data_IF_640688301455
#
_entry.id   IF_640688301455
#
_cell.length_a   1.000
_cell.length_b   1.000
_cell.length_c   1.000
_cell.angle_alpha   90.00
_cell.angle_beta   90.00
_cell.angle_gamma   90.00
#
_symmetry.space_group_name_H-M   'P 1'
#
loop_
_entity.id
_entity.type
_entity.pdbx_description
1 polymer ?
#
# COMPACT_ATOMS: atom_id res chain seq x y z
N UNK A 1 -37.84 4.29 -16.70
CA UNK A 1 -37.65 3.90 -15.14
C UNK A 1 -35.81 4.95 -15.05
N UNK A 2 -36.06 5.87 -13.89
CA UNK A 2 -34.80 6.17 -13.99
C UNK A 2 -34.12 5.31 -12.96
N UNK A 3 -32.96 4.95 -12.84
CA UNK A 3 -32.13 4.04 -12.04
C UNK A 3 -31.52 4.79 -11.33
N UNK A 4 -32.38 4.66 -9.60
CA UNK A 4 -31.84 5.40 -8.04
C UNK A 4 -30.49 4.78 -8.25
N UNK A 5 -29.11 5.67 -8.42
CA UNK A 5 -28.20 5.34 -7.39
C UNK A 5 -28.20 5.01 -6.28
N UNK A 6 -27.48 3.32 -6.19
CA UNK A 6 -26.96 2.84 -4.75
C UNK A 6 -26.31 3.96 -4.20
N UNK A 7 -26.92 4.57 -2.78
CA UNK A 7 -26.15 5.21 -2.09
C UNK A 7 -24.94 4.65 -0.99
N UNK A 8 -24.97 3.40 -1.22
CA UNK A 8 -23.83 2.78 -0.83
C UNK A 8 -22.76 2.11 -1.55
N UNK A 9 -23.14 1.84 -3.15
CA UNK A 9 -21.87 1.65 -4.04
C UNK A 9 -20.82 2.01 -4.41
N UNK A 10 -21.18 3.61 -3.67
CA UNK A 10 -19.98 4.25 -4.02
C UNK A 10 -19.18 4.57 -2.24
N UNK A 11 -19.42 3.49 -1.57
CA UNK A 11 -18.23 3.45 -0.22
C UNK A 11 -17.31 2.65 -0.13
N UNK A 12 -17.31 1.64 -1.17
CA UNK A 12 -16.43 -0.16 -0.98
C UNK A 12 -15.00 0.36 -1.31
N UNK A 13 -14.92 1.24 -2.61
CA UNK A 13 -13.46 1.66 -2.83
C UNK A 13 -12.74 2.42 -1.58
N UNK A 14 -13.20 3.31 -0.88
CA UNK A 14 -12.29 3.81 -0.11
C UNK A 14 -11.92 3.38 0.80
N UNK A 15 -13.24 2.51 1.83
CA UNK A 15 -12.58 1.49 2.60
C UNK A 15 -11.63 0.65 2.39
N UNK A 16 -11.53 -0.35 1.14
CA UNK A 16 -10.72 -1.23 0.43
C UNK A 16 -9.26 -0.18 0.30
N UNK A 17 -9.27 1.04 0.01
CA UNK A 17 -7.99 1.67 -0.05
C UNK A 17 -7.77 2.07 1.76
N UNK A 18 -8.30 1.85 2.91
CA UNK A 18 -8.31 2.38 3.72
C UNK A 18 -7.43 0.73 4.32
N UNK A 19 -8.20 -0.50 4.11
CA UNK A 19 -7.38 -1.50 4.40
C UNK A 19 -5.77 -1.84 3.45
N UNK A 20 -6.14 -1.66 2.05
CA UNK A 20 -4.29 -2.08 1.44
C UNK A 20 -3.96 -0.85 2.52
N UNK A 21 -4.01 0.42 2.83
CA UNK A 21 -2.45 1.08 3.18
C UNK A 21 -2.07 0.53 4.69
N UNK A 22 -3.21 -0.12 5.39
CA UNK A 22 -3.05 -0.62 7.06
C UNK A 22 -2.58 -1.73 6.42
N UNK A 23 -2.85 -2.90 5.55
CA UNK A 23 -1.89 -4.05 5.20
C UNK A 23 -0.66 -3.51 4.89
N UNK A 24 -0.63 -2.76 4.07
CA UNK A 24 0.98 -2.66 3.10
C UNK A 24 1.62 -1.66 5.00
N UNK A 25 1.03 -1.38 5.31
CA UNK A 25 1.87 -0.48 6.66
C UNK A 25 2.57 -1.69 7.67
N UNK A 26 1.21 -2.48 8.08
CA UNK A 26 2.02 -3.77 8.83
C UNK A 26 3.05 -4.64 8.18
N UNK A 27 2.31 -5.38 6.88
CA UNK A 27 3.76 -5.85 6.36
C UNK A 27 4.78 -5.39 6.19
N UNK A 28 5.01 -4.24 5.76
CA UNK A 28 6.54 -3.13 6.04
C UNK A 28 7.11 -2.98 7.31
N UNK A 29 6.02 -2.71 8.54
CA UNK A 29 6.81 -2.68 10.12
C UNK A 29 7.61 -3.89 10.20
N UNK A 30 6.45 -5.17 9.90
CA UNK A 30 7.03 -6.50 10.23
C UNK A 30 8.27 -6.79 9.64
N UNK A 31 8.21 -6.75 8.35
CA UNK A 31 9.34 -6.61 7.35
C UNK A 31 10.52 -6.22 7.94
N UNK A 32 10.85 -4.94 8.75
CA UNK A 32 11.43 -4.02 8.59
C UNK A 32 11.70 -4.77 10.61
N UNK A 33 11.60 -4.89 11.28
CA UNK A 33 11.64 -5.69 12.46
C UNK A 33 12.03 -7.25 12.28
N UNK A 34 11.71 -7.92 11.36
CA UNK A 34 12.14 -9.15 10.79
C UNK A 34 13.27 -9.19 10.40
N UNK A 35 13.68 -8.66 9.56
CA UNK A 35 15.25 -7.88 9.16
C UNK A 35 16.25 -8.57 10.16
N UNK A 36 15.94 -8.10 10.70
CA UNK A 36 16.80 -7.71 12.51
C UNK A 36 16.71 -8.98 13.39
N UNK A 37 15.98 -10.28 12.79
CA UNK A 37 15.55 -11.09 13.78
C UNK A 37 16.44 -12.74 12.98
N UNK A 38 16.80 -13.34 14.16
CA UNK A 38 17.68 -14.44 13.83
C UNK A 38 17.36 -15.54 13.05
N UNK A 39 15.47 -15.35 12.85
CA UNK A 39 14.88 -16.03 12.01
C UNK A 39 13.47 -15.87 10.99
N UNK A 40 13.94 -14.95 9.95
CA UNK A 40 12.91 -14.85 9.31
C UNK A 40 11.87 -15.17 9.02
N UNK A 41 10.92 -14.78 9.19
CA UNK A 41 9.13 -15.51 9.13
C UNK A 41 8.37 -15.34 7.80
N UNK A 42 9.67 -16.01 6.77
CA UNK A 42 8.97 -16.09 5.17
C UNK A 42 7.69 -16.25 5.11
N UNK A 43 6.87 -17.35 5.71
CA UNK A 43 5.36 -17.84 5.58
C UNK A 43 4.49 -16.76 5.69
N UNK A 44 4.62 -16.20 6.84
CA UNK A 44 3.76 -15.17 7.40
C UNK A 44 3.66 -13.77 6.31
N UNK A 45 5.16 -13.95 6.04
CA UNK A 45 5.16 -12.46 5.08
C UNK A 45 4.54 -12.51 3.49
N UNK A 46 4.36 -14.09 3.10
CA UNK A 46 4.09 -14.56 1.97
C UNK A 46 2.52 -14.12 1.64
N UNK A 47 2.37 -15.14 2.94
CA UNK A 47 0.75 -15.01 2.99
C UNK A 47 -0.04 -13.81 3.43
N UNK A 48 0.46 -12.75 3.92
CA UNK A 48 -0.10 -11.47 3.97
C UNK A 48 0.59 -10.43 2.56
N UNK A 49 1.22 -10.92 1.95
CA UNK A 49 1.79 -10.62 0.62
C UNK A 49 0.29 -10.80 -0.50
N UNK A 50 -0.21 -12.05 -0.12
CA UNK A 50 -1.00 -12.70 -1.01
C UNK A 50 -2.29 -11.76 -0.28
N UNK A 51 -2.55 -11.34 1.13
CA UNK A 51 -3.71 -10.79 1.53
C UNK A 51 -3.62 -9.47 0.77
N UNK A 52 -2.67 -8.48 0.66
CA UNK A 52 -2.78 -7.25 0.16
C UNK A 52 -2.78 -7.32 -1.60
N UNK A 53 -2.20 -8.08 -2.19
CA UNK A 53 -2.72 -8.44 -3.47
C UNK A 53 -3.86 -8.67 -4.14
N UNK A 54 -4.84 -9.30 -3.48
CA UNK A 54 -6.28 -9.52 -3.47
C UNK A 54 -7.04 -8.55 -3.16
N UNK A 55 -6.62 -7.87 -1.91
CA UNK A 55 -7.24 -6.27 -2.14
C UNK A 55 -6.78 -5.70 -2.70
N UNK A 56 -6.03 -5.46 -3.15
CA UNK A 56 -5.65 -4.32 -4.52
C UNK A 56 -6.34 -4.92 -5.75
N UNK A 57 -6.04 -6.49 -5.87
CA UNK A 57 -7.16 -6.61 -6.70
C UNK A 57 -8.12 -6.47 -7.00
N UNK A 58 -9.32 -6.62 -5.96
CA UNK A 58 -10.22 -5.95 -5.61
C UNK A 58 -10.28 -4.51 -5.53
N UNK A 59 -9.83 -3.70 -5.32
CA UNK A 59 -10.14 -2.15 -5.17
C UNK A 59 -9.95 -1.60 -6.81
N UNK A 60 -8.90 -2.51 -7.50
CA UNK A 60 -9.02 -2.05 -9.04
C UNK A 60 -10.23 -2.30 -9.74
N UNK A 61 -10.68 -3.05 -9.45
CA UNK A 61 -12.61 -3.59 -9.81
C UNK A 61 -13.48 -2.44 -9.54
N UNK A 62 -13.14 -2.04 -8.85
CA UNK A 62 -13.95 -0.56 -8.22
C UNK A 62 -13.30 0.74 -8.35
N UNK A 63 -12.11 0.57 -8.91
CA UNK A 63 -11.63 2.16 -9.91
C UNK A 63 -12.05 2.21 -11.04
N UNK A 64 -12.79 3.40 -11.42
CA UNK A 64 -13.24 3.72 -12.52
C UNK A 64 -11.93 3.61 -13.64
N UNK A 65 -12.01 3.03 -14.87
CA UNK A 65 -10.81 3.14 -16.04
C UNK A 65 -10.80 4.93 -15.74
N UNK A 66 -9.82 5.71 -15.05
CA UNK A 66 -9.60 7.22 -15.58
C UNK A 66 -9.01 6.82 -17.21
N UNK A 67 -10.15 7.17 -18.01
CA UNK A 67 -9.51 7.41 -19.61
C UNK A 67 -8.52 8.44 -19.38
N UNK A 68 -7.43 8.30 -19.38
CA UNK A 68 -6.36 9.29 -19.17
C UNK A 68 -6.24 9.76 -21.10
N UNK A 69 -7.10 10.42 -21.43
CA UNK A 69 -6.65 10.84 -22.58
C UNK A 69 -5.19 11.70 -22.69
N UNK A 70 -4.16 10.98 -22.92
CA UNK A 70 -2.70 11.22 -22.99
C UNK A 70 -2.89 12.15 -24.30
N UNK A 71 -3.36 13.60 -24.35
CA UNK A 71 -2.57 14.05 -25.29
C UNK A 71 -1.00 14.18 -25.36
N UNK A 72 -0.65 13.53 -26.66
CA UNK A 72 0.70 13.80 -27.20
C UNK A 72 0.75 15.36 -27.60
N UNK A 73 0.79 15.98 -26.50
CA UNK A 73 1.47 17.37 -26.63
C UNK A 73 2.78 17.49 -26.98
N UNK A 74 3.29 17.14 -28.48
CA UNK A 74 4.76 17.28 -28.83
C UNK A 74 5.83 18.35 -27.80
N UNK A 75 6.34 18.03 -28.26
CA UNK A 75 7.60 18.90 -28.52
C UNK A 75 8.18 20.15 -27.43
N UNK A 76 9.10 19.88 -26.55
CA UNK A 76 9.83 21.36 -26.61
C UNK A 76 9.54 21.67 -24.81
N UNK A 77 10.36 21.05 -24.01
CA UNK A 77 11.27 21.74 -22.77
C UNK A 77 12.56 20.94 -22.70
N UNK A 78 13.77 21.28 -23.55
CA UNK A 78 15.10 21.29 -23.87
C UNK A 78 15.32 22.41 -21.95
N UNK A 79 16.30 21.36 -21.57
CA UNK A 79 16.60 22.43 -20.19
C UNK A 79 17.72 23.39 -21.00
N UNK A 80 17.07 25.13 -20.75
CA UNK A 80 17.42 25.86 -20.74
C UNK A 80 19.32 26.39 -20.00
N UNK A 81 20.24 26.05 -20.31
CA UNK A 81 21.39 26.20 -20.02
C UNK A 81 21.33 28.12 -19.64
N UNK A 82 20.32 28.22 -17.96
CA UNK A 82 21.10 29.26 -18.39
C UNK A 82 22.84 29.78 -17.70
N UNK A 83 22.97 30.18 -18.26
CA UNK A 83 24.94 30.45 -18.33
C UNK A 83 24.66 31.84 -18.01
N UNK A 84 24.88 31.47 -16.66
CA UNK A 84 25.58 32.67 -15.99
C UNK A 84 27.04 32.97 -15.56
N UNK A 85 27.76 33.63 -16.07
CA UNK A 85 29.16 33.68 -15.45
C UNK A 85 29.71 33.96 -14.28
N UNK A 86 29.98 32.60 -13.90
CA UNK A 86 30.68 32.05 -12.83
C UNK A 86 31.36 30.63 -12.78
N UNK A 87 32.26 31.01 -12.31
CA UNK A 87 33.59 29.69 -12.08
C UNK A 87 32.99 28.78 -12.54
N UNK A 88 33.33 28.07 -13.51
CA UNK A 88 32.57 26.91 -13.70
C UNK A 88 32.99 25.54 -12.88
N UNK A 89 33.76 25.87 -11.92
CA UNK A 89 34.60 24.64 -10.81
C UNK A 89 33.55 24.86 -9.37
N UNK A 90 32.98 26.04 -9.78
CA UNK A 90 32.57 26.33 -8.11
C UNK A 90 30.93 26.25 -8.47
N UNK A 91 30.05 26.02 -9.33
CA UNK A 91 29.32 25.27 -9.92
C UNK A 91 29.39 23.90 -9.84
N UNK A 92 30.30 23.19 -10.29
CA UNK A 92 30.65 21.93 -10.13
C UNK A 92 30.82 21.02 -8.27
N UNK A 93 31.23 22.09 -7.61
CA UNK A 93 31.36 22.17 -6.27
C UNK A 93 30.37 22.19 -5.27
N UNK A 94 29.45 23.18 -5.67
CA UNK A 94 27.81 23.29 -5.65
C UNK A 94 27.30 22.20 -5.77
N UNK A 95 27.19 21.59 -7.06
CA UNK A 95 26.14 20.42 -6.94
C UNK A 95 26.87 19.05 -6.90
N UNK A 96 28.26 18.86 -6.43
CA UNK A 96 28.85 17.72 -6.27
C UNK A 96 28.30 17.21 -4.49
N UNK A 97 28.15 18.75 -3.69
CA UNK A 97 27.51 18.54 -1.97
C UNK A 97 26.47 18.38 -1.82
N UNK A 98 25.26 19.17 -2.52
CA UNK A 98 23.78 19.47 -2.16
C UNK A 98 23.15 18.16 -2.80
N UNK A 99 23.67 17.48 -3.26
CA UNK A 99 22.83 16.00 -3.44
C UNK A 99 23.13 14.68 -2.40
N UNK A 100 24.44 14.83 -2.07
CA UNK A 100 24.41 13.97 -0.63
C UNK A 100 24.10 14.42 0.91
N UNK A 101 24.74 15.76 0.85
CA UNK A 101 23.23 16.57 1.77
C UNK A 101 22.15 16.42 1.61
N UNK A 102 20.96 16.36 0.90
CA UNK A 102 19.53 16.00 0.59
C UNK A 102 19.34 15.02 0.83
N UNK A 103 20.14 13.65 0.47
CA UNK A 103 19.94 12.51 0.50
C UNK A 103 20.45 11.70 1.91
N UNK A 104 21.40 12.31 2.71
CA UNK A 104 21.52 12.58 4.67
C UNK A 104 20.65 12.35 5.10
N UNK A 105 20.37 14.02 4.80
CA UNK A 105 18.49 14.66 5.01
C UNK A 105 17.78 14.00 5.55
N UNK A 106 17.19 13.73 3.76
CA UNK A 106 16.06 12.30 3.34
C UNK A 106 16.21 11.14 4.40
N UNK A 107 17.48 10.78 4.55
CA UNK A 107 17.91 9.23 5.27
C UNK A 107 17.73 9.48 6.61
N UNK A 108 18.27 10.77 7.49
CA UNK A 108 18.18 10.52 8.76
C UNK A 108 16.75 11.36 9.40
N UNK A 109 15.71 12.03 8.05
CA UNK A 109 14.23 12.17 8.41
C UNK A 109 13.76 10.81 8.25
N UNK A 110 13.94 9.69 7.50
CA UNK A 110 13.89 8.46 7.21
C UNK A 110 14.04 7.52 8.74
N UNK A 111 15.20 7.66 8.86
CA UNK A 111 15.49 6.78 10.34
C UNK A 111 14.66 7.36 11.49
N UNK A 112 15.06 8.88 11.67
CA UNK A 112 14.00 8.94 13.05
C UNK A 112 12.37 9.26 12.81
N UNK A 113 11.78 8.61 11.70
CA UNK A 113 10.56 8.09 11.49
C UNK A 113 10.65 6.53 11.34
N UNK A 114 11.05 5.96 11.78
CA UNK A 114 12.30 4.59 11.46
C UNK A 114 12.52 4.25 13.11
N UNK A 115 12.17 5.33 14.18
CA UNK A 115 12.20 4.59 15.11
C UNK A 115 11.39 2.96 15.96
N UNK A 116 12.50 2.41 15.73
CA UNK A 116 11.35 1.10 16.02
C UNK A 116 10.55 1.10 16.97
N UNK A 117 9.03 1.13 17.01
CA UNK A 117 8.11 1.02 18.20
C UNK A 117 8.18 -0.05 19.20
N UNK A 118 9.08 0.21 20.63
CA UNK A 118 9.78 -0.58 21.10
C UNK A 118 8.44 -0.78 22.05
N UNK A 119 7.80 -2.10 21.28
CA UNK A 119 6.37 -3.04 21.63
C UNK A 119 6.50 -4.20 20.50
N UNK A 120 5.82 -5.24 20.83
CA UNK A 120 5.07 -6.62 19.96
C UNK A 120 4.80 -5.50 18.41
N UNK A 121 5.38 -6.56 17.41
CA UNK A 121 5.28 -5.80 16.46
C UNK A 121 3.69 -6.33 16.04
N UNK A 122 3.11 -5.16 15.11
CA UNK A 122 1.14 -5.01 14.60
C UNK A 122 1.50 -6.32 14.70
N UNK A 123 1.89 -7.48 13.79
CA UNK A 123 1.81 -8.45 13.02
C UNK A 123 1.27 -9.75 14.38
N UNK A 124 1.88 -9.54 15.41
CA UNK A 124 1.64 -10.41 16.69
C UNK A 124 0.84 -10.25 17.24
N UNK A 125 -0.65 -8.95 17.04
CA UNK A 125 -1.70 -8.72 17.85
C UNK A 125 -2.87 -9.35 16.94
N UNK A 126 -3.35 -10.61 17.86
CA UNK A 126 -4.53 -10.98 17.01
C UNK A 126 -6.18 -9.76 16.88
N UNK A 127 -5.77 -8.43 17.72
CA UNK A 127 -6.98 -7.80 17.15
C UNK A 127 -6.64 -7.64 16.01
N UNK A 128 -6.06 -7.43 15.89
CA UNK A 128 -5.02 -6.75 14.21
C UNK A 128 -6.40 -7.80 13.20
N UNK A 129 -5.92 -8.67 13.38
CA UNK A 129 -6.75 -9.81 12.47
C UNK A 129 -7.61 -9.98 12.53
N UNK A 130 -8.70 -9.93 13.91
CA UNK A 130 -10.30 -9.44 13.66
C UNK A 130 -10.78 -8.74 13.00
N UNK A 131 -9.68 -7.10 13.41
CA UNK A 131 -10.58 -6.52 12.74
C UNK A 131 -10.53 -6.31 11.19
N UNK A 132 -9.25 -7.02 11.03
CA UNK A 132 -9.18 -7.01 9.27
C UNK A 132 -10.08 -7.71 8.45
N UNK A 133 -9.98 -9.24 9.60
CA UNK A 133 -10.99 -10.10 8.94
C UNK A 133 -12.52 -9.49 8.85
N UNK A 134 -13.11 -8.55 9.49
CA UNK A 134 -14.30 -7.86 10.04
C UNK A 134 -14.87 -7.09 8.76
N UNK A 135 -13.70 -6.39 8.34
CA UNK A 135 -13.50 -5.45 7.12
C UNK A 135 -13.70 -5.78 6.25
N UNK A 136 -12.60 -6.84 5.70
CA UNK A 136 -12.92 -7.33 4.58
C UNK A 136 -13.98 -8.04 3.87
N UNK A 137 -14.54 -8.55 5.14
CA UNK A 137 -16.02 -9.44 5.25
C UNK A 137 -16.98 -8.83 4.81
N UNK A 138 -16.99 -7.13 5.32
CA UNK A 138 -17.80 -5.95 5.21
C UNK A 138 -17.75 -5.87 4.17
N UNK A 139 -16.95 -6.01 3.31
CA UNK A 139 -16.65 -5.44 2.16
C UNK A 139 -16.92 -6.31 1.17
N UNK A 140 -17.00 -7.65 1.34
CA UNK A 140 -16.79 -8.53 0.45
C UNK A 140 -18.79 -9.13 0.42
N UNK A 141 -19.76 -9.17 1.31
CA UNK A 141 -21.02 -8.57 1.70
C UNK A 141 -21.07 -7.21 0.20
N UNK A 142 -20.94 -6.55 0.95
CA UNK A 142 -21.12 -4.95 -0.08
C UNK A 142 -20.77 -5.71 -1.65
N UNK A 143 -19.95 -5.90 -1.59
CA UNK A 143 -19.61 -6.25 -3.43
C UNK A 143 -20.28 -7.47 -3.86
N UNK A 144 -20.45 -8.30 -3.23
CA UNK A 144 -21.89 -9.25 -3.77
C UNK A 144 -22.97 -8.54 -4.04
N UNK A 145 -23.17 -7.49 -3.49
CA UNK A 145 -25.10 -6.81 -3.49
C UNK A 145 -24.38 -5.90 -4.10
N UNK A 146 -23.48 -5.50 -5.20
CA UNK A 146 -23.04 -4.64 -6.04
C UNK A 146 -23.56 -4.79 -7.84
N UNK A 147 -24.36 -4.12 -8.01
CA UNK A 147 -25.07 -4.40 -9.46
C UNK A 147 -23.97 -4.73 -10.44
N UNK A 148 -23.15 -3.71 -10.59
CA UNK A 148 -21.67 -4.07 -11.55
C UNK A 148 -21.41 -5.40 -11.61
N UNK A 149 -21.08 -6.29 -13.07
CA UNK A 149 -20.49 -7.60 -12.91
C UNK A 149 -19.18 -7.82 -11.95
N UNK A 150 -18.34 -6.69 -12.72
CA UNK A 150 -17.18 -6.27 -12.51
C UNK A 150 -16.77 -6.00 -11.18
N UNK A 151 -17.80 -5.83 -10.14
CA UNK A 151 -17.62 -5.03 -8.68
C UNK A 151 -17.98 -6.31 -7.70
N UNK A 152 -18.90 -7.42 -8.00
CA UNK A 152 -19.58 -8.38 -7.42
C UNK A 152 -18.29 -9.45 -7.49
N UNK A 153 -17.70 -9.53 -8.71
CA UNK A 153 -16.36 -10.06 -8.97
C UNK A 153 -15.18 -9.83 -7.72
N UNK A 154 -15.24 -8.41 -7.03
CA UNK A 154 -14.39 -8.24 -6.22
C UNK A 154 -14.90 -9.32 -4.86
N UNK A 155 -15.75 -9.85 -4.56
CA UNK A 155 -16.34 -10.68 -3.73
C UNK A 155 -15.31 -11.70 -3.48
N UNK A 156 -15.47 -12.51 -5.08
CA UNK A 156 -14.56 -13.94 -5.09
C UNK A 156 -12.58 -13.52 -4.54
N UNK A 157 -12.45 -12.50 -5.07
CA UNK A 157 -10.82 -11.97 -4.48
C UNK A 157 -10.58 -11.51 -3.16
N UNK A 158 -11.80 -11.17 -2.63
CA UNK A 158 -11.67 -10.54 -1.05
C UNK A 158 -12.23 -11.94 -0.30
N UNK A 159 -12.86 -12.63 -0.71
CA UNK A 159 -12.78 -14.42 0.00
C UNK A 159 -11.44 -14.78 0.15
N UNK A 160 -10.57 -14.40 -0.98
CA UNK A 160 -9.06 -15.26 -1.18
C UNK A 160 -8.55 -14.54 0.18
N UNK A 161 -8.71 -13.60 -0.02
CA UNK A 161 -7.61 -12.40 1.00
C UNK A 161 -8.29 -12.74 2.38
N UNK A 162 -9.64 -13.42 2.71
CA UNK A 162 -9.65 -13.92 3.87
C UNK A 162 -9.40 -15.19 4.10
N UNK A 163 -9.29 -16.17 3.15
CA UNK A 163 -8.37 -17.48 3.29
C UNK A 163 -6.77 -17.16 3.95
N UNK A 164 -6.25 -16.38 2.90
CA UNK A 164 -4.99 -15.82 3.48
C UNK A 164 -4.81 -14.97 4.40
N UNK A 165 -5.44 -14.39 5.22
CA UNK A 165 -4.98 -13.91 6.54
C UNK A 165 -5.96 -15.10 7.23
N UNK A 166 -6.80 -15.92 7.26
CA UNK A 166 -6.72 -16.94 8.59
C UNK A 166 -5.75 -17.75 8.48
N UNK A 167 -5.06 -18.13 7.02
CA UNK A 167 -3.55 -19.16 7.06
C UNK A 167 -2.57 -18.31 7.73
N UNK A 168 -2.35 -16.79 7.34
CA UNK A 168 -1.10 -15.86 8.48
C UNK A 168 -1.72 -16.06 9.82
N UNK A 169 -2.85 -16.14 10.31
CA UNK A 169 -3.19 -15.84 11.74
C UNK A 169 -2.70 -17.40 12.44
N UNK A 170 -3.11 -18.46 11.52
CA UNK A 170 -2.39 -19.89 12.28
C UNK A 170 -1.49 -20.00 12.20
N UNK A 171 -0.02 -19.40 11.77
CA UNK A 171 1.31 -19.56 11.51
C UNK A 171 1.68 -18.90 12.89
N UNK A 172 1.15 -17.86 13.38
CA UNK A 172 1.35 -17.12 14.37
C UNK A 172 1.31 -18.11 16.01
N UNK A 173 2.69 -18.03 16.33
CA UNK A 173 2.88 -18.93 17.31
C UNK A 173 1.73 -19.01 18.33
N UNK A 174 1.34 -19.99 18.90
CA UNK A 174 0.59 -19.87 19.69
C UNK A 174 0.71 -19.80 20.82
N UNK A 175 0.60 -18.82 21.42
CA UNK A 175 1.51 -17.98 23.08
C UNK A 175 0.87 -19.27 24.08
N UNK A 176 1.22 -20.86 24.19
CA UNK A 176 1.28 -20.89 25.68
C UNK A 176 2.09 -20.65 26.44
#
# INVERSE_FOLDING_TARGET
>A
MRHRDDPFAGRAAPRLARIERELAAVVRDAQVRDWSADRPDRVGFARLGSVLSDVRRARRRYRRPVRVAVLPLLSGIFPLFLVGDGDPLLLAAASAAGVPAAFLLLAVVRSVRRRPASGPAAIDDPYLYASLRRRIEACAVAARADRSYRRRAAATDLEYALDWLAAAQEELPRRV
#
